data_IF_093832167255
#
_entry.id   IF_093832167255
#
_cell.length_a   1.000
_cell.length_b   1.000
_cell.length_c   1.000
_cell.angle_alpha   90.00
_cell.angle_beta   90.00
_cell.angle_gamma   90.00
#
_symmetry.space_group_name_H-M   'P 1'
#
loop_
_entity.id
_entity.type
_entity.pdbx_description
1 polymer ?
#
# COMPACT_ATOMS: atom_id res chain seq x y z
N UNK A 1 -16.56 -31.94 36.17
CA UNK A 1 -15.51 -31.23 34.86
C UNK A 1 -16.21 -32.12 33.41
N UNK A 2 -17.11 -30.97 33.16
CA UNK A 2 -16.78 -31.10 31.43
C UNK A 2 -16.33 -30.79 31.03
N UNK A 3 -16.21 -31.80 29.76
CA UNK A 3 -14.81 -30.75 28.50
C UNK A 3 -15.99 -30.30 27.98
N UNK A 4 -15.47 -28.72 27.56
CA UNK A 4 -15.93 -27.37 26.80
C UNK A 4 -15.61 -27.88 25.51
N UNK A 5 -16.37 -28.63 24.79
CA UNK A 5 -16.11 -28.99 23.30
C UNK A 5 -16.53 -27.35 22.47
N UNK A 6 -15.04 -27.00 22.28
CA UNK A 6 -15.43 -25.97 21.38
C UNK A 6 -15.81 -26.06 19.80
N UNK A 7 -16.99 -25.54 19.50
CA UNK A 7 -17.90 -26.04 18.29
C UNK A 7 -17.05 -25.54 17.31
N UNK A 8 -16.60 -26.27 16.36
CA UNK A 8 -15.45 -25.91 15.39
C UNK A 8 -16.47 -25.23 14.10
N UNK A 9 -16.57 -23.40 14.09
CA UNK A 9 -17.03 -22.89 13.34
C UNK A 9 -16.33 -23.22 12.30
N UNK A 10 -17.73 -23.91 11.24
CA UNK A 10 -16.85 -24.16 9.88
C UNK A 10 -17.59 -23.11 9.19
N UNK A 11 -16.32 -22.12 8.97
CA UNK A 11 -16.53 -21.03 8.40
C UNK A 11 -16.87 -21.39 7.05
N UNK A 12 -17.52 -21.34 6.36
CA UNK A 12 -17.80 -21.30 5.04
C UNK A 12 -18.05 -19.78 4.22
N UNK A 13 -16.60 -19.61 4.22
CA UNK A 13 -15.81 -18.05 3.63
C UNK A 13 -16.70 -18.33 2.42
N UNK A 14 -17.78 -17.47 2.37
CA UNK A 14 -18.61 -17.53 0.68
C UNK A 14 -17.92 -16.96 0.08
N UNK A 15 -18.16 -17.29 -1.28
CA UNK A 15 -17.31 -17.05 -3.04
C UNK A 15 -17.49 -15.35 -3.09
N UNK A 16 -18.48 -14.51 -2.51
CA UNK A 16 -17.83 -13.26 -2.59
C UNK A 16 -16.85 -13.01 -1.46
N UNK A 17 -16.57 -13.50 -0.02
CA UNK A 17 -15.82 -12.84 0.34
C UNK A 17 -14.34 -13.12 -0.14
N UNK A 18 -14.06 -14.61 -0.45
CA UNK A 18 -13.09 -14.83 -1.02
C UNK A 18 -12.47 -14.41 -2.28
N UNK A 19 -13.43 -13.58 -3.23
CA UNK A 19 -13.29 -12.70 -4.13
C UNK A 19 -12.84 -11.35 -3.68
N UNK A 20 -13.64 -10.91 -3.12
CA UNK A 20 -13.04 -9.78 -2.24
C UNK A 20 -11.60 -9.78 -1.67
N UNK A 21 -11.09 -10.30 -1.21
CA UNK A 21 -10.19 -10.75 0.02
C UNK A 21 -8.68 -10.40 -1.18
N UNK A 22 -9.04 -11.71 -2.30
CA UNK A 22 -8.24 -11.54 -3.22
C UNK A 22 -7.72 -10.62 -4.09
N UNK A 23 -8.75 -10.33 -4.51
CA UNK A 23 -9.12 -8.60 -4.95
C UNK A 23 -8.42 -7.89 -4.41
N UNK A 24 -8.38 -7.47 -2.95
CA UNK A 24 -7.89 -6.55 -1.94
C UNK A 24 -5.70 -6.87 -1.86
N UNK A 25 -5.89 -8.49 -1.85
CA UNK A 25 -4.11 -8.82 -2.11
C UNK A 25 -3.90 -8.27 -3.56
N UNK A 26 -4.31 -8.87 -4.54
CA UNK A 26 -3.79 -8.21 -6.22
C UNK A 26 -3.66 -6.78 -6.42
N UNK A 27 -4.46 -6.01 -5.27
CA UNK A 27 -4.15 -4.55 -5.53
C UNK A 27 -3.29 -3.83 -4.11
N UNK A 28 -3.08 -5.07 -3.03
CA UNK A 28 -1.67 -4.58 -2.41
C UNK A 28 -0.60 -5.02 -3.16
N UNK A 29 -0.25 -5.85 -3.83
CA UNK A 29 0.82 -6.19 -4.29
C UNK A 29 1.10 -5.19 -5.77
N UNK A 30 0.00 -4.55 -6.23
CA UNK A 30 -0.34 -3.58 -7.32
C UNK A 30 0.81 -2.59 -6.84
N UNK A 31 0.33 -2.06 -5.57
CA UNK A 31 0.38 -0.73 -4.94
C UNK A 31 1.97 -0.75 -4.40
N UNK A 32 2.17 -1.61 -3.73
CA UNK A 32 3.68 -1.78 -3.65
C UNK A 32 4.76 -1.99 -5.08
N UNK A 33 4.55 -2.65 -5.80
CA UNK A 33 4.82 -2.54 -7.20
C UNK A 33 5.13 -0.55 -7.73
N UNK A 34 3.91 -0.13 -7.41
CA UNK A 34 4.16 1.24 -7.87
C UNK A 34 4.55 2.09 -6.68
N UNK A 35 4.45 2.20 -5.67
CA UNK A 35 5.38 2.71 -4.56
C UNK A 35 7.28 2.27 -5.14
N UNK A 36 7.42 0.87 -5.67
CA UNK A 36 8.54 0.74 -5.94
C UNK A 36 9.21 1.86 -7.34
N UNK A 37 8.76 1.33 -8.69
CA UNK A 37 8.49 2.55 -9.72
C UNK A 37 8.60 3.50 -9.73
N UNK A 38 7.70 3.90 -8.75
CA UNK A 38 7.43 5.04 -8.20
C UNK A 38 9.04 5.63 -7.58
N UNK A 39 9.45 5.34 -6.40
CA UNK A 39 10.12 5.69 -5.92
C UNK A 39 11.52 5.65 -6.90
N UNK A 40 11.58 4.75 -7.85
CA UNK A 40 12.92 4.85 -9.00
C UNK A 40 13.22 5.98 -9.76
N UNK A 41 11.77 6.08 -10.25
CA UNK A 41 11.05 7.30 -11.18
C UNK A 41 11.69 8.58 -10.69
N UNK A 42 11.54 8.74 -8.77
CA UNK A 42 11.73 9.92 -8.53
C UNK A 42 13.35 10.16 -8.34
N UNK A 43 13.91 8.60 -7.67
CA UNK A 43 15.50 8.76 -7.81
C UNK A 43 15.96 8.78 -8.89
N UNK A 44 15.39 8.86 -9.90
CA UNK A 44 15.56 9.41 -11.74
C UNK A 44 16.92 8.47 -11.91
N UNK A 45 16.64 7.19 -11.63
CA UNK A 45 18.31 6.11 -11.98
C UNK A 45 18.07 4.77 -11.53
N UNK A 46 18.52 3.63 -12.86
CA UNK A 46 18.20 2.33 -12.22
C UNK A 46 19.97 2.09 -11.68
N UNK A 47 20.48 2.77 -10.67
CA UNK A 47 21.77 2.13 -10.18
C UNK A 47 21.41 1.77 -9.12
N UNK A 48 22.33 1.07 -8.76
CA UNK A 48 22.56 -0.08 -7.83
C UNK A 48 21.58 0.59 -6.17
N UNK A 49 22.07 1.76 -6.26
CA UNK A 49 21.76 2.45 -5.13
C UNK A 49 20.18 3.33 -4.87
N UNK A 50 20.02 3.50 -6.24
CA UNK A 50 18.34 3.93 -6.16
C UNK A 50 17.39 2.77 -6.01
N UNK A 51 17.90 1.61 -6.56
CA UNK A 51 17.46 0.06 -6.43
C UNK A 51 17.22 -0.13 -5.35
N UNK A 52 18.52 0.00 -4.09
CA UNK A 52 18.35 -0.43 -2.47
C UNK A 52 17.45 0.61 -1.80
N UNK A 53 17.62 1.71 -2.37
CA UNK A 53 16.69 2.72 -1.43
C UNK A 53 15.02 2.69 -1.96
N UNK A 54 15.05 2.51 -3.17
CA UNK A 54 13.65 2.15 -3.24
C UNK A 54 13.00 0.71 -3.11
N UNK A 55 13.64 -0.33 -3.14
CA UNK A 55 13.33 -1.46 -2.64
C UNK A 55 13.02 -1.02 -0.52
N UNK A 56 13.91 -0.70 0.04
CA UNK A 56 14.10 -0.41 1.18
C UNK A 56 13.07 -0.11 1.36
N UNK A 57 12.94 1.35 0.97
CA UNK A 57 11.64 2.61 0.89
C UNK A 57 10.29 1.86 0.75
N UNK A 58 9.91 1.39 -0.36
CA UNK A 58 8.62 -0.06 -0.66
C UNK A 58 8.17 -0.94 0.97
N UNK A 59 9.45 -1.51 0.88
CA UNK A 59 8.92 -2.27 2.74
C UNK A 59 9.08 -1.24 3.84
N UNK A 60 9.74 -0.36 3.88
CA UNK A 60 8.94 0.41 5.11
C UNK A 60 7.74 0.69 4.85
N UNK A 61 7.52 1.59 4.15
CA UNK A 61 6.21 2.11 3.44
C UNK A 61 4.91 0.99 3.70
N UNK A 62 5.15 -0.60 2.88
CA UNK A 62 4.73 -1.20 2.95
C UNK A 62 3.98 -2.08 4.70
N UNK A 63 5.29 -1.99 4.93
CA UNK A 63 4.99 -2.56 6.39
C UNK A 63 4.19 -1.20 7.29
N UNK A 64 4.33 -0.19 7.37
CA UNK A 64 3.66 0.91 7.96
C UNK A 64 2.29 0.99 7.48
N UNK A 65 2.00 0.69 6.30
CA UNK A 65 0.51 0.05 5.46
C UNK A 65 -0.06 -0.63 6.71
N UNK A 66 0.36 -1.81 6.32
CA UNK A 66 -0.04 -3.18 7.21
C UNK A 66 -0.20 -2.84 9.17
N UNK A 67 0.50 -1.69 9.41
CA UNK A 67 0.57 -1.82 10.61
C UNK A 67 -0.52 -0.54 11.31
N UNK A 68 -1.29 -0.58 10.34
CA UNK A 68 -2.19 0.71 10.68
C UNK A 68 -3.34 0.61 12.00
N UNK A 69 -3.42 -1.23 12.20
CA UNK A 69 -4.73 -0.56 13.37
C UNK A 69 -3.95 -1.40 14.62
N UNK A 70 -2.69 -1.91 14.72
CA UNK A 70 -1.71 -1.59 15.94
C UNK A 70 -1.45 -0.01 16.29
N UNK A 71 -1.10 1.09 15.25
CA UNK A 71 -0.63 1.95 15.14
C UNK A 71 -1.84 2.97 16.08
N UNK A 72 -2.82 2.91 15.78
CA UNK A 72 -4.07 3.75 16.30
C UNK A 72 -5.06 2.38 16.66
N UNK A 73 -4.76 1.51 17.20
CA UNK A 73 -5.31 1.07 18.45
C UNK A 73 -5.65 1.71 19.94
N UNK A 74 -6.84 1.29 20.79
CA UNK A 74 -7.05 2.09 21.76
C UNK A 74 -6.28 1.77 22.88
N UNK A 75 -5.29 0.81 22.83
CA UNK A 75 -4.61 -0.10 23.83
C UNK A 75 -3.38 0.10 24.09
N UNK A 76 -2.61 1.06 23.44
CA UNK A 76 -1.02 1.32 23.87
C UNK A 76 -1.07 2.03 25.11
N UNK A 77 -0.07 1.60 25.76
CA UNK A 77 0.84 2.20 26.92
C UNK A 77 2.12 3.00 26.76
N UNK A 78 2.66 4.27 26.84
CA UNK A 78 3.05 5.61 27.01
C UNK A 78 3.18 6.26 25.56
N UNK A 79 2.26 7.40 25.25
CA UNK A 79 1.62 7.86 24.80
C UNK A 79 2.74 8.87 23.57
N UNK A 80 4.06 8.96 24.03
CA UNK A 80 4.96 10.04 23.23
C UNK A 80 5.55 8.73 22.07
N UNK A 81 6.14 7.63 22.34
CA UNK A 81 6.42 6.52 21.56
C UNK A 81 5.67 6.39 20.20
N UNK A 82 3.72 6.55 20.90
CA UNK A 82 2.80 6.00 20.22
C UNK A 82 2.38 7.80 18.92
N UNK A 83 2.82 8.86 19.19
CA UNK A 83 2.89 9.99 18.61
C UNK A 83 3.90 9.85 17.42
N UNK A 84 5.05 9.41 17.74
CA UNK A 84 6.14 9.42 16.70
C UNK A 84 5.80 8.34 16.01
N UNK A 85 5.04 7.21 15.91
CA UNK A 85 4.64 6.10 14.91
C UNK A 85 4.12 6.16 14.48
N UNK A 86 2.99 7.31 14.72
CA UNK A 86 1.20 7.93 13.97
C UNK A 86 2.23 8.43 13.23
N UNK A 87 3.07 9.83 13.60
CA UNK A 87 3.82 10.72 12.66
C UNK A 87 4.87 9.54 11.27
N UNK A 88 5.16 8.99 11.93
CA UNK A 88 6.08 7.83 10.69
C UNK A 88 5.15 7.50 9.67
N UNK A 89 3.93 6.73 10.44
CA UNK A 89 2.68 6.32 9.89
C UNK A 89 2.51 7.19 8.40
N UNK A 90 2.10 8.22 8.85
CA UNK A 90 1.26 9.14 8.14
C UNK A 90 2.27 9.74 7.12
N UNK A 91 3.42 10.03 7.56
CA UNK A 91 4.93 10.14 6.14
C UNK A 91 5.30 8.95 5.40
N UNK A 92 4.99 7.13 6.25
CA UNK A 92 4.95 6.53 5.15
C UNK A 92 3.86 6.58 3.98
N UNK A 93 2.76 6.80 4.29
CA UNK A 93 1.11 6.84 3.65
C UNK A 93 1.58 7.99 3.12
N UNK A 94 1.78 8.87 2.90
CA UNK A 94 1.88 10.14 2.06
C UNK A 94 3.46 9.63 1.10
N UNK A 95 4.30 9.42 1.26
CA UNK A 95 5.23 8.89 0.58
C UNK A 95 4.98 8.12 -0.36
N UNK A 96 3.87 6.64 0.17
CA UNK A 96 3.63 5.59 -0.66
C UNK A 96 2.79 6.02 -2.28
N UNK A 97 1.96 7.01 -1.15
CA UNK A 97 0.73 7.95 -2.18
C UNK A 97 1.02 8.34 -3.37
N UNK A 98 2.07 9.41 -2.57
CA UNK A 98 3.24 9.94 -3.64
C UNK A 98 3.72 9.28 -4.80
N UNK A 99 4.53 8.44 -4.38
CA UNK A 99 5.10 7.37 -5.02
C UNK A 99 4.18 6.58 -6.51
N UNK A 100 3.18 6.48 -6.09
CA UNK A 100 2.21 5.56 -6.43
C UNK A 100 1.56 6.61 -8.04
N UNK A 101 1.33 7.73 -6.95
CA UNK A 101 0.27 8.56 -8.20
C UNK A 101 1.71 9.06 -9.32
N UNK A 102 2.81 9.12 -8.72
CA UNK A 102 3.99 9.56 -10.09
C UNK A 102 4.04 8.70 -11.13
N UNK A 103 4.31 7.27 -10.45
CA UNK A 103 4.00 6.35 -10.93
C UNK A 103 3.27 5.68 -12.16
N UNK A 104 1.92 6.26 -11.74
CA UNK A 104 0.35 5.94 -12.43
C UNK A 104 0.62 7.26 -13.13
N UNK A 105 0.71 8.79 -13.39
CA UNK A 105 0.56 9.55 -13.78
C UNK A 105 1.67 9.83 -14.91
N UNK A 106 3.09 9.07 -14.79
CA UNK A 106 3.81 8.91 -15.78
C UNK A 106 3.35 7.43 -16.75
N UNK A 107 2.82 6.46 -15.93
CA UNK A 107 2.22 5.27 -16.55
C UNK A 107 1.15 6.05 -18.07
N UNK A 108 0.29 7.15 -17.55
CA UNK A 108 -1.18 7.44 -18.65
C UNK A 108 0.16 8.66 -19.55
N UNK A 109 0.68 9.27 -19.00
CA UNK A 109 1.33 10.18 -19.74
C UNK A 109 2.45 9.98 -20.65
N UNK A 110 2.73 8.68 -20.78
CA UNK A 110 3.54 7.96 -21.93
C UNK A 110 3.16 6.71 -22.18
N UNK A 111 2.19 6.22 -21.78
CA UNK A 111 1.60 4.91 -22.63
C UNK A 111 2.76 3.84 -21.94
N UNK A 112 3.54 4.03 -21.59
CA UNK A 112 4.85 2.94 -21.59
C UNK A 112 5.78 3.53 -20.21
N UNK A 113 6.19 2.38 -19.50
CA UNK A 113 7.17 2.76 -18.35
C UNK A 113 8.45 2.99 -18.71
N UNK A 114 9.39 4.10 -18.95
CA UNK A 114 10.82 4.78 -19.07
C UNK A 114 11.30 5.29 -17.84
N UNK A 115 12.14 4.52 -17.46
CA UNK A 115 12.75 4.38 -16.45
C UNK A 115 14.16 5.35 -17.00
N UNK A 116 14.49 6.61 -15.97
CA UNK A 116 16.22 7.51 -16.52
C UNK A 116 15.62 8.35 -16.96
N UNK A 117 14.43 9.44 -17.52
CA UNK A 117 14.39 10.34 -17.71
C UNK A 117 13.67 11.24 -16.48
N UNK A 118 14.15 12.92 -15.66
CA UNK A 118 14.43 13.28 -15.28
C UNK A 118 13.13 14.26 -15.41
N UNK A 119 12.02 13.96 -15.41
CA UNK A 119 10.66 14.99 -16.23
C UNK A 119 9.68 14.63 -15.63
N UNK A 120 9.48 14.08 -14.47
CA UNK A 120 8.40 13.57 -13.69
C UNK A 120 7.25 15.14 -13.74
N UNK A 121 7.51 16.06 -13.51
CA UNK A 121 6.57 17.55 -13.26
C UNK A 121 5.79 17.57 -14.43
N UNK A 122 6.94 17.08 -14.99
CA UNK A 122 6.37 17.53 -17.16
C UNK A 122 5.65 16.77 -17.81
N UNK A 123 5.09 15.64 -17.41
CA UNK A 123 4.43 14.27 -17.20
C UNK A 123 2.96 14.70 -16.44
N UNK A 124 3.19 15.49 -15.31
CA UNK A 124 1.97 15.24 -14.55
C UNK A 124 1.29 16.83 -15.51
N UNK A 125 2.22 18.18 -16.06
CA UNK A 125 1.87 18.88 -16.99
C UNK A 125 1.09 18.60 -18.21
N UNK A 126 1.17 17.15 -18.99
CA UNK A 126 0.53 16.21 -20.26
C UNK A 126 -0.29 15.79 -20.15
N UNK A 127 -1.22 15.73 -18.63
CA UNK A 127 -2.01 14.79 -18.95
C UNK A 127 -3.67 15.77 -18.74
N UNK A 128 -4.40 15.42 -19.13
CA UNK A 128 -6.16 16.19 -18.68
C UNK A 128 -6.26 16.16 -17.31
N UNK A 129 -7.30 16.89 -17.18
CA UNK A 129 -7.93 16.76 -15.80
C UNK A 129 -8.51 15.71 -15.62
N UNK A 130 -9.52 14.61 -16.60
CA UNK A 130 -10.13 13.85 -16.35
C UNK A 130 -8.88 12.72 -16.46
N UNK A 131 -8.06 12.72 -16.86
CA UNK A 131 -6.64 11.56 -16.45
C UNK A 131 -6.35 11.92 -14.86
N UNK A 132 -5.72 12.75 -14.21
CA UNK A 132 -5.51 13.25 -13.22
C UNK A 132 -6.41 12.69 -12.40
N UNK A 133 -7.77 12.77 -12.30
CA UNK A 133 -8.96 12.64 -11.57
C UNK A 133 -8.95 10.95 -11.55
N UNK A 134 -8.85 10.39 -12.74
CA UNK A 134 -8.77 8.74 -12.85
C UNK A 134 -7.84 8.00 -12.05
N UNK A 135 -6.60 8.69 -12.26
CA UNK A 135 -5.23 8.39 -11.32
C UNK A 135 -5.25 8.59 -9.92
N UNK A 136 -5.81 10.02 -9.80
CA UNK A 136 -5.83 10.00 -8.13
C UNK A 136 -7.14 8.35 -7.79
N UNK A 137 -8.02 8.74 -8.42
CA UNK A 137 -9.03 7.73 -7.92
C UNK A 137 -8.21 6.46 -7.52
N UNK A 138 -7.50 5.93 -8.82
CA UNK A 138 -6.84 4.69 -8.42
C UNK A 138 -6.08 4.78 -7.21
N UNK A 139 -5.04 5.44 -7.67
CA UNK A 139 -4.04 5.64 -6.59
C UNK A 139 -4.50 5.70 -5.26
N UNK A 140 -5.80 6.38 -4.65
CA UNK A 140 -6.25 6.41 -3.44
C UNK A 140 -6.80 4.52 -3.20
N UNK A 141 -7.64 3.84 -4.01
CA UNK A 141 -8.04 2.68 -3.83
C UNK A 141 -7.13 1.84 -3.67
N UNK A 142 -5.51 1.96 -4.47
CA UNK A 142 -4.25 1.49 -4.25
C UNK A 142 -3.75 1.17 -2.73
N UNK A 143 -3.06 2.42 -2.62
CA UNK A 143 -2.55 2.85 -1.21
C UNK A 143 -3.98 2.14 0.46
N UNK A 144 -5.19 2.45 0.22
CA UNK A 144 -5.76 1.87 1.25
C UNK A 144 -6.30 0.41 0.95
N UNK A 145 -5.75 -0.74 0.07
CA UNK A 145 -5.53 -1.92 0.29
C UNK A 145 -5.15 -2.43 0.96
N UNK A 146 -3.77 -2.26 1.20
CA UNK A 146 -2.49 -2.52 2.28
C UNK A 146 -3.26 -2.72 3.76
N UNK A 147 -3.84 -1.69 3.95
CA UNK A 147 -4.66 -0.96 5.27
C UNK A 147 -5.52 -1.71 5.30
N UNK A 148 -6.53 -2.31 4.35
CA UNK A 148 -7.71 -3.05 4.33
C UNK A 148 -7.45 -4.84 4.66
N UNK A 149 -6.56 -5.26 3.79
CA UNK A 149 -5.74 -6.78 4.49
C UNK A 149 -5.19 -6.36 5.72
N UNK A 150 -4.60 -5.19 5.99
CA UNK A 150 -3.68 -6.31 7.57
C UNK A 150 -4.79 -5.89 8.44
N UNK A 151 -6.44 -5.29 7.99
CA UNK A 151 -7.56 -4.99 9.34
C UNK A 151 -8.24 -6.53 8.84
N UNK A 152 -8.31 -6.80 7.88
CA UNK A 152 -8.62 -8.35 7.56
C UNK A 152 -7.73 -9.40 8.01
N UNK A 153 -6.68 -9.59 7.78
CA UNK A 153 -6.08 -10.54 8.89
C UNK A 153 -5.77 -11.00 9.69
N UNK A 154 -5.74 -9.52 10.77
CA UNK A 154 -6.07 -9.37 12.58
C UNK A 154 -7.42 -10.31 12.50
N UNK A 155 -8.57 -10.10 11.95
CA UNK A 155 -9.80 -10.79 12.19
C UNK A 155 -9.94 -12.32 11.90
N UNK A 156 -9.04 -12.58 11.13
CA UNK A 156 -9.14 -14.25 10.91
C UNK A 156 -7.76 -14.71 10.60
N UNK A 157 -6.76 -14.95 12.10
CA UNK A 157 -5.49 -15.43 11.77
C UNK A 157 -4.79 -16.47 11.57
N UNK A 158 -6.52 -17.75 11.10
CA UNK A 158 -5.77 -19.37 10.77
C UNK A 158 -6.14 -19.10 8.74
N UNK A 159 -6.48 -18.13 8.09
CA UNK A 159 -6.32 -17.24 6.54
C UNK A 159 -5.18 -16.97 6.06
N UNK A 160 -4.19 -17.74 6.82
CA UNK A 160 -2.90 -17.71 5.67
C UNK A 160 -1.83 -19.06 6.61
N UNK A 161 -2.42 -19.78 7.29
CA UNK A 161 -2.31 -21.52 7.28
C UNK A 161 -2.24 -22.36 6.06
#
# INVERSE_FOLDING_TARGET
MRPDVKPRLNVHVGLPRIVLISAFRVSMVWDLLTTFLGSLLILNGIHFIAIGLSLVGTLIAGAFNFSTRPIWGHNQGKQREIYLLRLAWILAILFDFWTSFICNVTYVALGRFELGRAATWDYMARITWDQHLIVLVITIFTVMSPMMVGIIRKRNPEFLA
#
